data_IF_763632107707
#
_entry.id   IF_763632107707
#
_cell.length_a   1.000
_cell.length_b   1.000
_cell.length_c   1.000
_cell.angle_alpha   90.00
_cell.angle_beta   90.00
_cell.angle_gamma   90.00
#
_symmetry.space_group_name_H-M   'P 1'
#
loop_
_entity.id
_entity.type
_entity.pdbx_description
1 polymer ?
#
# COMPACT_ATOMS: atom_id res chain seq x y z
N UNK A 1 -3.93 33.51 34.79
CA UNK A 1 -5.11 32.46 34.28
C UNK A 1 -6.18 33.28 33.73
N UNK A 2 -6.74 33.13 32.63
CA UNK A 2 -7.22 34.15 31.93
C UNK A 2 -8.89 33.63 32.32
N UNK A 3 -9.74 34.69 32.77
CA UNK A 3 -11.14 34.17 33.16
C UNK A 3 -11.72 33.15 32.53
N UNK A 4 -11.93 32.88 31.57
CA UNK A 4 -12.31 31.95 30.91
C UNK A 4 -11.78 30.12 31.26
N UNK A 5 -10.41 30.38 31.58
CA UNK A 5 -9.61 28.85 32.10
C UNK A 5 -9.99 28.73 33.30
N UNK A 6 -10.49 29.23 34.26
CA UNK A 6 -11.23 28.79 35.55
C UNK A 6 -12.29 28.63 35.24
N UNK A 7 -13.32 28.04 34.33
CA UNK A 7 -14.73 27.45 34.19
C UNK A 7 -14.59 26.51 33.52
N UNK A 8 -12.88 25.79 32.92
CA UNK A 8 -13.37 24.35 32.70
C UNK A 8 -13.22 23.43 33.71
N UNK A 9 -13.79 22.45 33.86
CA UNK A 9 -13.84 21.73 35.26
C UNK A 9 -12.51 20.60 34.47
N UNK A 10 -12.33 20.30 33.41
CA UNK A 10 -11.59 19.69 33.05
C UNK A 10 -10.87 20.11 31.85
N UNK A 11 -9.18 19.46 30.99
CA UNK A 11 -8.76 19.68 29.90
C UNK A 11 -8.28 18.54 30.09
N UNK A 12 -8.40 17.57 28.62
CA UNK A 12 -8.27 16.57 27.81
C UNK A 12 -7.61 16.79 26.58
N UNK A 13 -6.38 16.61 26.52
CA UNK A 13 -5.38 16.55 25.33
C UNK A 13 -5.70 15.13 24.40
N UNK A 14 -6.16 15.53 23.14
CA UNK A 14 -5.65 14.62 22.20
C UNK A 14 -4.85 14.24 21.38
N UNK A 15 -4.20 13.20 20.68
CA UNK A 15 -2.95 12.83 20.12
C UNK A 15 -3.67 11.64 18.83
N UNK A 16 -3.25 12.10 17.73
CA UNK A 16 -3.15 11.08 16.70
C UNK A 16 -2.82 9.26 16.97
N UNK A 17 -3.59 8.36 16.63
CA UNK A 17 -2.55 7.14 16.80
C UNK A 17 -1.43 6.76 16.62
N UNK A 18 -1.12 6.83 17.57
CA UNK A 18 0.79 6.17 17.64
C UNK A 18 1.09 4.99 17.43
N UNK A 19 0.01 3.69 17.52
CA UNK A 19 0.64 2.54 16.84
C UNK A 19 -0.28 2.34 15.58
N UNK A 20 0.43 1.65 14.42
CA UNK A 20 0.11 1.24 13.63
C UNK A 20 -1.13 0.11 13.41
N UNK A 21 -1.09 -0.20 14.21
CA UNK A 21 -2.61 -1.54 14.86
C UNK A 21 -3.58 -0.83 15.07
N UNK A 22 -3.89 1.06 16.10
CA UNK A 22 -4.57 1.73 16.29
C UNK A 22 -5.25 2.53 14.97
N UNK A 23 -4.05 2.67 14.26
CA UNK A 23 -4.39 3.63 12.98
C UNK A 23 -5.44 2.31 11.81
N UNK A 24 -5.50 1.02 11.80
CA UNK A 24 -5.60 -0.05 11.39
C UNK A 24 -7.12 -0.36 11.56
N UNK A 25 -7.46 -0.78 13.07
CA UNK A 25 -8.76 -0.55 13.54
C UNK A 25 -9.77 0.69 13.25
N UNK A 26 -9.45 1.65 13.26
CA UNK A 26 -9.71 2.92 13.12
C UNK A 26 -10.31 2.96 11.64
N UNK A 27 -9.33 2.70 10.72
CA UNK A 27 -9.75 2.16 9.20
C UNK A 27 -10.84 1.27 9.15
N UNK A 28 -10.70 0.02 9.55
CA UNK A 28 -11.77 -0.90 9.47
C UNK A 28 -13.06 -1.04 9.97
N UNK A 29 -12.90 0.17 10.93
CA UNK A 29 -14.29 0.67 11.56
C UNK A 29 -15.04 1.53 11.18
N UNK A 30 -14.65 2.63 10.74
CA UNK A 30 -14.98 4.42 10.42
C UNK A 30 -15.34 3.98 9.12
N UNK A 31 -14.24 2.97 7.42
CA UNK A 31 -14.66 3.05 6.62
C UNK A 31 -16.52 2.81 6.11
N UNK A 32 -16.52 3.13 5.34
CA UNK A 32 -17.74 3.25 4.37
C UNK A 32 -17.82 2.28 3.80
N UNK A 33 -18.70 1.08 3.59
CA UNK A 33 -18.67 0.04 3.08
C UNK A 33 -19.42 0.27 1.81
N UNK A 34 -19.21 0.07 0.86
CA UNK A 34 -19.90 0.09 -0.80
C UNK A 34 -20.35 -1.02 -1.15
N UNK A 35 -21.45 -1.25 -1.46
CA UNK A 35 -22.10 -2.93 -2.19
C UNK A 35 -21.14 -3.10 -3.23
N UNK A 36 -20.62 -3.83 -3.37
CA UNK A 36 -19.82 -4.80 -4.58
C UNK A 36 -20.40 -5.77 -5.34
N UNK A 37 -21.87 -5.75 -5.04
CA UNK A 37 -22.94 -6.48 -5.79
C UNK A 37 -22.66 -7.93 -5.84
N UNK A 38 -22.33 -8.34 -4.73
CA UNK A 38 -21.95 -10.17 -4.09
C UNK A 38 -20.32 -10.11 -4.53
N UNK A 39 -19.73 -9.23 -5.18
CA UNK A 39 -18.01 -9.39 -5.42
C UNK A 39 -17.46 -9.62 -4.03
N UNK A 40 -16.59 -10.51 -3.20
CA UNK A 40 -16.61 -10.33 -2.08
C UNK A 40 -15.00 -9.88 -2.11
N UNK A 41 -14.66 -8.89 -1.29
CA UNK A 41 -13.48 -8.11 -0.96
C UNK A 41 -12.92 -8.67 0.15
N UNK A 42 -11.68 -8.76 0.23
CA UNK A 42 -10.58 -9.15 1.32
C UNK A 42 -9.03 -8.03 1.15
N UNK A 43 -8.95 -7.90 2.07
CA UNK A 43 -7.77 -7.19 2.12
C UNK A 43 -6.68 -7.97 2.95
N UNK A 44 -5.32 -8.17 2.48
CA UNK A 44 -3.99 -8.21 3.15
C UNK A 44 -3.80 -7.61 3.72
N UNK A 45 -2.94 -8.33 4.95
CA UNK A 45 -2.33 -7.43 6.58
C UNK A 45 -1.66 -6.06 5.73
N UNK A 46 -0.35 -6.96 5.04
CA UNK A 46 0.59 -6.00 4.45
C UNK A 46 -0.16 -5.05 4.20
N UNK A 47 -0.99 -4.69 3.11
CA UNK A 47 -2.17 -3.69 2.37
C UNK A 47 -2.57 -2.97 3.01
N UNK A 48 -3.14 -3.04 4.32
CA UNK A 48 -3.49 -2.34 5.62
C UNK A 48 -2.42 -1.61 6.04
N UNK A 49 -1.26 -2.05 6.70
CA UNK A 49 -0.18 -1.52 7.42
C UNK A 49 0.69 -0.83 5.96
N UNK A 50 0.55 -0.81 4.68
CA UNK A 50 0.87 0.15 3.87
C UNK A 50 0.30 1.71 4.02
N UNK A 51 -1.31 1.58 3.87
CA UNK A 51 -2.16 2.66 4.13
C UNK A 51 -1.50 3.60 5.65
N UNK A 52 -1.54 2.61 6.47
CA UNK A 52 -1.26 3.10 8.35
C UNK A 52 0.01 3.60 8.09
N UNK A 53 1.21 3.30 7.87
CA UNK A 53 2.32 3.10 7.54
C UNK A 53 2.78 4.85 6.66
N UNK A 54 1.95 5.54 5.39
CA UNK A 54 1.68 6.12 4.53
C UNK A 54 0.82 7.37 5.53
N UNK A 55 0.43 7.25 6.34
CA UNK A 55 -0.34 8.44 7.13
C UNK A 55 0.51 8.39 8.24
N UNK A 56 1.04 7.34 8.62
CA UNK A 56 2.52 7.66 10.11
C UNK A 56 3.59 8.45 9.89
N UNK A 57 4.16 8.21 8.26
CA UNK A 57 5.27 8.66 7.81
C UNK A 57 4.60 10.33 7.18
N UNK A 58 3.60 10.45 6.40
CA UNK A 58 2.78 11.88 6.40
C UNK A 58 2.54 12.77 7.25
N UNK A 59 2.27 12.55 8.57
CA UNK A 59 2.85 13.03 9.68
C UNK A 59 3.89 13.55 10.74
N UNK A 60 4.92 12.99 9.66
CA UNK A 60 6.38 13.01 10.29
C UNK A 60 7.36 13.99 9.06
N UNK A 61 6.66 14.49 8.05
CA UNK A 61 7.05 14.71 6.87
C UNK A 61 7.47 16.27 6.76
N UNK A 62 8.41 16.65 6.78
CA UNK A 62 8.94 17.92 7.04
C UNK A 62 8.10 18.89 5.53
N UNK A 63 7.86 18.17 4.54
CA UNK A 63 7.27 18.28 2.95
C UNK A 63 5.82 18.37 3.61
N UNK A 64 5.26 18.35 4.78
CA UNK A 64 3.78 18.90 4.81
C UNK A 64 3.70 19.49 5.90
N UNK A 65 2.34 20.20 5.86
CA UNK A 65 2.44 21.20 6.87
C UNK A 65 1.67 20.35 8.48
N UNK A 66 2.85 20.84 9.06
CA UNK A 66 2.67 20.17 10.63
C UNK A 66 1.70 20.69 11.46
N UNK A 67 1.40 22.12 10.96
CA UNK A 67 0.27 23.23 11.55
C UNK A 67 -1.30 22.57 10.86
N UNK A 68 -1.77 22.32 9.67
CA UNK A 68 -2.92 21.76 9.37
C UNK A 68 -2.92 20.52 10.08
N UNK A 69 -2.18 19.57 10.00
CA UNK A 69 -1.79 18.06 10.31
C UNK A 69 -2.33 17.09 9.19
N UNK A 70 -1.94 15.53 9.82
CA UNK A 70 -2.96 14.85 9.16
C UNK A 70 -3.57 13.83 9.39
N UNK A 71 -4.79 13.73 9.38
CA UNK A 71 -6.05 13.49 10.01
C UNK A 71 -5.61 12.08 9.69
N UNK A 72 -6.60 11.20 10.38
CA UNK A 72 -7.28 9.58 10.46
C UNK A 72 -8.02 10.15 9.34
N UNK A 73 -8.80 10.92 9.09
CA UNK A 73 -9.80 10.56 7.58
C UNK A 73 -8.91 10.29 6.77
N UNK A 74 -7.60 10.61 6.18
CA UNK A 74 -6.68 10.64 5.16
C UNK A 74 -6.41 9.21 5.08
N UNK A 75 -6.11 8.01 6.35
CA UNK A 75 -6.17 6.78 6.24
C UNK A 75 -7.38 5.95 5.92
N UNK A 76 -8.57 6.34 6.63
CA UNK A 76 -9.85 5.66 6.21
C UNK A 76 -10.06 5.53 4.72
N UNK A 77 -9.77 7.00 4.15
CA UNK A 77 -10.69 7.75 2.17
C UNK A 77 -9.37 6.48 1.92
N UNK A 78 -8.04 6.54 2.18
CA UNK A 78 -7.03 5.87 1.28
C UNK A 78 -7.18 4.39 1.50
N UNK A 79 -8.13 3.72 2.81
CA UNK A 79 -8.16 2.69 2.67
C UNK A 79 -9.46 2.25 1.34
N UNK A 80 -10.61 3.05 1.88
CA UNK A 80 -11.64 2.95 1.09
C UNK A 80 -10.96 3.25 -0.65
N UNK A 81 -10.06 3.70 -1.26
CA UNK A 81 -9.52 4.23 -2.12
C UNK A 81 -9.33 2.64 -2.95
N UNK A 82 -8.47 2.31 -1.94
CA UNK A 82 -7.92 1.08 -2.26
C UNK A 82 -8.40 0.43 -2.78
N UNK A 83 -9.86 -0.08 -1.79
CA UNK A 83 -10.76 -1.19 -1.98
C UNK A 83 -11.49 -1.00 -3.13
N UNK A 84 -11.44 0.39 -3.82
CA UNK A 84 -12.32 0.96 -4.64
C UNK A 84 -11.39 0.34 -6.14
N UNK A 85 -10.58 0.56 -5.70
CA UNK A 85 -9.47 0.35 -6.89
C UNK A 85 -9.12 -1.21 -6.89
N UNK A 86 -9.09 -2.01 -6.07
CA UNK A 86 -9.22 -3.66 -6.38
C UNK A 86 -10.59 -3.94 -6.88
N UNK A 87 -11.77 -3.52 -6.36
CA UNK A 87 -12.84 -3.89 -6.85
C UNK A 87 -13.31 -3.41 -8.12
N UNK A 88 -13.08 -1.90 -8.42
CA UNK A 88 -12.69 -1.67 -10.48
C UNK A 88 -12.44 -2.67 -11.25
N UNK A 89 -10.52 -3.06 -10.70
CA UNK A 89 -10.17 -3.86 -11.38
C UNK A 89 -10.94 -5.33 -11.55
N UNK A 90 -11.28 -5.81 -10.44
CA UNK A 90 -11.52 -7.24 -10.29
C UNK A 90 -12.98 -7.32 -11.25
N UNK A 91 -13.78 -6.57 -11.37
CA UNK A 91 -14.62 -6.33 -12.51
C UNK A 91 -14.45 -6.44 -13.66
N UNK A 92 -13.29 -5.40 -13.55
CA UNK A 92 -13.00 -5.12 -15.53
C UNK A 92 -12.49 -6.48 -16.07
N UNK A 93 -11.89 -6.88 -14.67
CA UNK A 93 -11.11 -8.32 -15.52
C UNK A 93 -11.92 -9.85 -15.31
N UNK A 94 -13.21 -9.78 -14.67
CA UNK A 94 -13.89 -10.91 -14.36
C UNK A 94 -13.45 -11.68 -13.19
N UNK A 95 -12.63 -11.27 -12.49
CA UNK A 95 -12.57 -11.55 -11.08
C UNK A 95 -13.18 -12.03 -9.97
N UNK A 96 -13.88 -13.13 -9.44
CA UNK A 96 -14.61 -13.39 -8.58
C UNK A 96 -14.08 -12.81 -7.04
N UNK A 97 -13.34 -12.39 -7.26
CA UNK A 97 -12.10 -12.25 -5.49
C UNK A 97 -11.70 -10.68 -5.80
N UNK A 98 -11.70 -9.68 -5.23
CA UNK A 98 -11.48 -8.27 -5.00
C UNK A 98 -10.63 -8.48 -3.92
N UNK A 99 -9.18 -8.54 -4.18
CA UNK A 99 -7.91 -7.90 -3.48
C UNK A 99 -7.05 -7.05 -3.81
N UNK A 100 -6.69 -6.24 -3.03
CA UNK A 100 -5.79 -4.98 -3.45
C UNK A 100 -4.49 -5.34 -3.54
N UNK A 101 -3.66 -4.68 -4.68
CA UNK A 101 -2.33 -5.10 -4.95
C UNK A 101 -1.71 -3.71 -4.95
N UNK A 102 -0.27 -3.92 -5.19
CA UNK A 102 0.95 -2.85 -5.30
C UNK A 102 0.30 -1.86 -6.36
N UNK A 103 -0.43 -2.45 -7.45
CA UNK A 103 -0.90 -1.18 -8.80
C UNK A 103 -2.10 -0.60 -8.50
N UNK A 104 -2.95 -0.95 -7.55
CA UNK A 104 -3.96 -0.34 -6.52
C UNK A 104 -3.50 0.84 -5.66
N UNK A 105 -1.69 0.50 -5.14
CA UNK A 105 -1.84 2.10 -4.56
C UNK A 105 -1.81 3.36 -5.18
N UNK A 106 -1.84 3.57 -6.40
CA UNK A 106 -2.22 4.87 -7.42
C UNK A 106 -3.42 5.69 -7.15
N UNK A 107 -4.01 4.61 -6.26
CA UNK A 107 -5.47 5.61 -6.01
C UNK A 107 -5.37 6.40 -4.14
N UNK A 108 -4.38 5.68 -4.23
CA UNK A 108 -4.07 6.42 -2.63
C UNK A 108 -3.31 7.98 -2.60
N UNK A 109 -2.64 8.35 -3.96
CA UNK A 109 -1.74 9.04 -4.35
C UNK A 109 -3.04 10.79 -4.44
N UNK A 110 -4.29 10.12 -5.29
CA UNK A 110 -5.16 11.06 -5.68
C UNK A 110 -6.32 11.06 -4.10
N UNK A 111 -6.37 10.09 -3.57
CA UNK A 111 -6.92 10.68 -2.63
C UNK A 111 -6.32 11.66 -1.58
N UNK A 112 -5.19 11.18 -1.53
CA UNK A 112 -4.11 11.91 -0.53
C UNK A 112 -4.39 13.61 -0.54
N UNK A 113 -4.02 13.79 -1.75
CA UNK A 113 -3.72 15.06 -2.49
C UNK A 113 -4.82 16.00 -2.18
N UNK A 114 -5.62 15.96 -2.01
CA UNK A 114 -7.07 16.59 -1.33
C UNK A 114 -7.11 16.44 0.03
N UNK A 115 -6.29 16.33 0.66
CA UNK A 115 -7.03 15.94 2.45
C UNK A 115 -5.10 16.22 3.02
N UNK A 116 -3.60 16.85 2.59
CA UNK A 116 -3.06 17.03 3.17
C UNK A 116 -2.90 18.61 2.35
N UNK A 117 -2.06 19.43 3.23
CA UNK A 117 -1.17 20.79 3.00
C UNK A 117 0.10 20.34 2.50
N UNK A 118 1.08 21.03 1.56
CA UNK A 118 2.39 20.62 1.54
C UNK A 118 2.77 21.71 2.18
N UNK A 119 4.14 21.68 2.69
CA UNK A 119 4.63 22.73 4.06
C UNK A 119 5.49 23.89 2.28
N UNK A 120 5.17 25.30 2.36
CA UNK A 120 5.09 26.19 1.19
C UNK A 120 6.56 26.28 1.65
N UNK A 121 7.83 25.12 0.77
CA UNK A 121 8.89 25.55 0.46
C UNK A 121 8.64 24.97 -1.06
N UNK A 122 9.11 26.17 -2.17
CA UNK A 122 9.82 25.96 -3.70
C UNK A 122 8.47 25.49 -4.53
N UNK A 123 9.21 25.40 -5.73
CA UNK A 123 8.03 24.32 -6.73
C UNK A 123 8.45 22.77 -6.21
N UNK A 124 7.39 22.48 -5.04
CA UNK A 124 7.68 21.21 -4.69
C UNK A 124 5.91 20.29 -5.55
N UNK A 125 6.57 19.19 -6.31
CA UNK A 125 5.57 18.66 -6.72
C UNK A 125 4.83 17.74 -5.79
N UNK A 126 3.75 17.92 -5.25
CA UNK A 126 3.19 17.19 -4.39
C UNK A 126 2.77 15.70 -4.68
N UNK A 127 2.38 15.49 -5.82
CA UNK A 127 2.20 13.69 -6.17
C UNK A 127 3.71 13.45 -6.25
N UNK A 128 4.87 13.62 -6.46
CA UNK A 128 6.16 13.15 -6.18
C UNK A 128 6.89 13.08 -4.82
N UNK A 129 5.99 13.85 -3.93
CA UNK A 129 6.49 14.10 -2.26
C UNK A 129 5.57 12.61 -1.71
N UNK A 130 3.91 12.44 -2.37
CA UNK A 130 3.58 11.40 -1.97
C UNK A 130 4.06 10.15 -2.64
N UNK A 131 4.08 10.20 -3.93
CA UNK A 131 4.94 8.91 -4.71
C UNK A 131 6.51 8.69 -3.66
N UNK A 132 7.00 9.47 -3.16
CA UNK A 132 7.95 8.76 -2.22
C UNK A 132 7.68 8.41 -0.96
N UNK A 133 6.48 8.98 -0.31
CA UNK A 133 5.97 8.61 0.94
C UNK A 133 5.62 6.88 0.73
N UNK A 134 4.74 6.53 -0.91
CA UNK A 134 4.16 5.34 -0.64
C UNK A 134 5.08 4.53 -1.22
N UNK A 135 5.89 4.52 -1.72
CA UNK A 135 7.64 4.04 -2.02
C UNK A 135 7.93 3.43 -0.43
N UNK A 136 7.83 4.44 0.92
CA UNK A 136 8.59 4.32 1.46
C UNK A 136 7.72 3.71 2.56
N UNK A 137 6.18 3.71 2.49
CA UNK A 137 5.63 2.86 3.17
C UNK A 137 5.68 1.30 2.68
N UNK A 138 5.62 1.44 1.45
CA UNK A 138 6.22 -0.34 0.82
C UNK A 138 6.95 -0.99 1.24
N UNK A 139 8.09 -0.37 1.23
CA UNK A 139 9.31 -0.66 1.74
C UNK A 139 9.77 -0.82 3.25
N UNK A 140 8.78 -0.10 4.04
CA UNK A 140 9.09 0.01 5.78
C UNK A 140 8.36 -1.40 6.21
N UNK A 141 6.97 -1.63 5.34
CA UNK A 141 5.98 -2.43 5.54
C UNK A 141 6.55 -4.08 5.20
N UNK A 142 7.45 -4.37 3.71
CA UNK A 142 8.02 -5.41 3.47
C UNK A 142 8.88 -5.67 4.45
N UNK A 143 9.98 -4.89 4.76
CA UNK A 143 11.00 -5.32 5.68
C UNK A 143 10.59 -5.90 7.26
N UNK A 144 9.21 -5.57 7.86
CA UNK A 144 8.76 -6.23 8.49
C UNK A 144 8.16 -7.72 8.00
N UNK A 145 8.26 -8.56 7.01
CA UNK A 145 7.75 -9.36 6.76
C UNK A 145 8.89 -10.08 5.60
N UNK A 146 9.72 -9.53 5.33
CA UNK A 146 10.81 -9.71 4.72
C UNK A 146 12.04 -9.22 5.01
N UNK A 147 13.31 -10.08 5.15
CA UNK A 147 14.51 -9.85 4.73
C UNK A 147 15.24 -10.09 3.75
N UNK A 148 16.37 -9.16 2.65
CA UNK A 148 16.97 -9.60 1.51
C UNK A 148 17.28 -11.01 1.12
N UNK A 149 18.17 -11.80 2.49
CA UNK A 149 18.68 -13.10 2.79
C UNK A 149 17.37 -14.07 2.48
N UNK A 150 15.96 -13.99 3.09
CA UNK A 150 15.01 -14.91 2.96
C UNK A 150 14.87 -15.03 1.54
N UNK A 151 14.85 -14.35 0.62
CA UNK A 151 14.68 -13.68 -0.94
C UNK A 151 15.74 -14.49 -1.41
N UNK A 152 16.68 -14.54 -1.23
CA UNK A 152 17.70 -15.28 -2.13
C UNK A 152 17.44 -15.99 -3.19
N UNK A 153 16.63 -16.80 -2.86
CA UNK A 153 16.37 -18.01 -4.13
C UNK A 153 15.71 -17.23 -5.35
N UNK A 154 14.65 -15.95 -5.00
CA UNK A 154 13.71 -15.28 -5.80
C UNK A 154 14.56 -14.40 -6.23
N UNK A 155 16.06 -13.82 -5.75
CA UNK A 155 16.46 -12.65 -6.22
C UNK A 155 17.73 -13.83 -7.35
N UNK A 156 17.73 -14.71 -6.84
CA UNK A 156 18.98 -16.09 -7.68
C UNK A 156 18.04 -16.41 -9.22
N UNK A 157 17.05 -16.63 -9.32
CA UNK A 157 16.01 -16.64 -10.40
C UNK A 157 16.13 -14.72 -11.31
N UNK A 158 15.86 -14.36 -10.70
CA UNK A 158 16.37 -12.77 -11.35
C UNK A 158 17.60 -12.50 -12.14
N UNK A 159 18.51 -13.08 -11.25
CA UNK A 159 19.60 -12.83 -12.15
C UNK A 159 20.10 -14.26 -13.24
N UNK A 160 19.36 -15.28 -12.96
CA UNK A 160 19.32 -15.97 -13.95
C UNK A 160 18.55 -16.37 -15.33
N UNK A 161 18.28 -14.89 -14.82
CA UNK A 161 17.50 -14.45 -16.20
C UNK A 161 16.32 -14.46 -16.33
N UNK A 162 15.44 -14.56 -15.40
CA UNK A 162 13.72 -14.75 -15.28
C UNK A 162 13.46 -12.80 -15.29
N UNK A 163 12.43 -12.79 -16.15
CA UNK A 163 11.11 -11.51 -15.78
C UNK A 163 10.26 -12.06 -15.71
N UNK A 164 9.66 -11.43 -14.84
CA UNK A 164 7.97 -11.28 -14.60
C UNK A 164 6.86 -9.81 -15.10
N UNK A 165 6.08 -10.14 -15.33
CA UNK A 165 5.34 -8.89 -15.90
C UNK A 165 4.37 -8.46 -14.84
N UNK A 166 4.10 -7.53 -14.06
CA UNK A 166 2.97 -6.91 -13.56
C UNK A 166 2.11 -5.72 -14.26
N UNK A 167 0.64 -5.61 -13.95
CA UNK A 167 -0.04 -4.92 -14.34
C UNK A 167 -1.62 -4.51 -13.85
N UNK A 168 -2.22 -3.57 -13.44
CA UNK A 168 -3.01 -3.12 -12.91
C UNK A 168 -4.35 -3.80 -14.14
N UNK A 169 -3.73 -4.08 -15.39
CA UNK A 169 -4.83 -4.61 -16.71
C UNK A 169 -4.26 -6.22 -16.38
N UNK A 170 -3.92 -6.94 -15.71
CA UNK A 170 -3.11 -7.93 -15.61
C UNK A 170 -4.35 -9.62 -15.13
N UNK A 171 -4.92 -9.83 -15.67
CA UNK A 171 -5.61 -11.23 -14.67
C UNK A 171 -4.98 -11.97 -13.71
N UNK A 172 -5.46 -12.35 -12.14
CA UNK A 172 -4.73 -12.88 -11.19
C UNK A 172 -4.24 -14.42 -11.74
N UNK A 173 -4.85 -15.09 -12.45
CA UNK A 173 -4.61 -16.36 -13.15
C UNK A 173 -3.13 -16.23 -13.81
N UNK A 174 -2.96 -15.07 -15.05
CA UNK A 174 -1.61 -14.76 -14.55
C UNK A 174 -0.27 -15.07 -14.28
N UNK A 175 -0.47 -14.39 -13.08
CA UNK A 175 0.33 -14.32 -11.89
C UNK A 175 0.51 -15.63 -11.38
N UNK A 176 -0.66 -16.46 -11.29
CA UNK A 176 -0.06 -17.98 -10.95
C UNK A 176 0.70 -18.36 -12.43
N UNK A 177 0.57 -18.48 -13.36
CA UNK A 177 0.62 -18.75 -14.47
C UNK A 177 2.68 -18.60 -14.66
N UNK A 178 2.80 -17.53 -14.32
CA UNK A 178 4.44 -16.59 -14.44
C UNK A 178 5.35 -17.53 -12.82
N UNK A 179 4.51 -17.25 -11.63
CA UNK A 179 5.09 -18.09 -11.01
C UNK A 179 5.37 -19.39 -10.63
N UNK A 180 4.64 -20.08 -11.49
CA UNK A 180 4.24 -21.56 -11.28
C UNK A 180 5.69 -22.83 -11.06
N UNK A 181 6.89 -21.65 -12.32
CA UNK A 181 8.01 -22.41 -12.16
C UNK A 181 8.93 -21.87 -11.10
N UNK A 182 8.62 -20.99 -10.37
CA UNK A 182 9.55 -19.82 -9.71
C UNK A 182 8.77 -20.34 -8.05
N UNK A 183 9.80 -21.73 -7.77
CA UNK A 183 9.23 -22.06 -5.88
C UNK A 183 9.36 -21.44 -4.92
N UNK A 184 10.62 -20.41 -4.96
CA UNK A 184 10.90 -19.45 -4.46
C UNK A 184 9.98 -18.32 -4.25
N UNK A 185 9.28 -18.18 -5.02
CA UNK A 185 8.62 -16.61 -4.88
C UNK A 185 6.66 -17.03 -4.79
N UNK A 186 6.56 -18.39 -5.18
CA UNK A 186 5.54 -19.30 -4.42
C UNK A 186 5.64 -19.66 -2.84
N UNK A 187 6.85 -19.42 -2.15
CA UNK A 187 6.68 -20.28 -0.85
C UNK A 187 6.36 -18.42 -0.24
N UNK A 188 7.04 -17.36 -0.88
CA UNK A 188 6.79 -16.27 -0.12
C UNK A 188 5.34 -15.72 -0.42
N UNK A 189 5.13 -16.18 -1.65
CA UNK A 189 3.66 -15.30 -1.69
C UNK A 189 2.80 -16.76 -0.31
N UNK A 190 2.76 -17.49 0.01
CA UNK A 190 2.32 -18.86 1.16
C UNK A 190 2.62 -17.76 2.20
N UNK A 191 3.67 -17.66 2.42
CA UNK A 191 4.25 -16.94 4.24
C UNK A 191 3.61 -15.84 4.35
N UNK A 192 3.03 -14.66 3.17
CA UNK A 192 1.69 -13.85 3.37
C UNK A 192 0.24 -14.19 3.12
N UNK A 193 0.06 -15.45 3.36
CA UNK A 193 -1.23 -16.12 3.57
C UNK A 193 -1.99 -16.09 1.88
N UNK A 194 -1.12 -16.11 1.07
CA UNK A 194 -1.89 -16.17 -0.41
C UNK A 194 -2.04 -17.84 -0.74
N UNK A 195 -3.49 -18.04 -0.62
CA UNK A 195 -4.14 -18.94 -1.08
C UNK A 195 -4.67 -19.09 -2.63
N UNK A 196 -5.82 -18.40 -2.85
CA UNK A 196 -6.70 -17.94 -3.85
C UNK A 196 -5.48 -16.93 -5.13
N UNK A 197 -6.09 -17.17 -6.31
CA UNK A 197 -5.04 -16.33 -7.65
C UNK A 197 -5.03 -14.86 -7.35
N UNK A 198 -5.92 -14.20 -6.92
CA UNK A 198 -6.17 -12.45 -6.30
C UNK A 198 -4.99 -12.29 -5.54
N UNK A 199 -4.84 -13.37 -4.31
CA UNK A 199 -4.13 -13.21 -3.03
C UNK A 199 -2.46 -12.99 -3.48
N UNK A 200 -2.43 -14.29 -4.72
CA UNK A 200 -1.23 -14.63 -5.10
C UNK A 200 -0.33 -13.53 -5.74
N UNK A 201 -1.61 -12.84 -6.62
CA UNK A 201 -1.16 -11.99 -7.37
C UNK A 201 -0.63 -10.57 -6.60
N UNK A 202 -1.41 -10.26 -5.19
CA UNK A 202 -1.41 -9.12 -4.63
C UNK A 202 0.02 -9.29 -3.87
N UNK A 203 0.27 -10.64 -3.26
CA UNK A 203 1.61 -10.76 -2.70
C UNK A 203 2.72 -11.01 -3.41
N UNK A 204 2.97 -11.24 -4.49
CA UNK A 204 3.68 -11.45 -5.67
C UNK A 204 4.04 -10.17 -6.14
N UNK A 205 3.39 -9.04 -6.38
CA UNK A 205 3.44 -7.70 -6.76
C UNK A 205 3.86 -6.94 -5.40
N UNK A 206 3.56 -7.43 -4.38
CA UNK A 206 4.41 -6.60 -2.97
C UNK A 206 5.83 -7.29 -2.96
N UNK A 207 6.31 -8.79 -2.62
CA UNK A 207 7.57 -8.99 -2.86
C UNK A 207 8.47 -8.46 -3.85
N UNK A 208 7.85 -7.89 -5.55
CA UNK A 208 8.58 -7.99 -6.22
C UNK A 208 8.80 -6.36 -6.23
N UNK A 209 7.99 -5.48 -5.82
CA UNK A 209 8.00 -3.98 -5.24
C UNK A 209 9.13 -3.86 -4.03
N UNK A 210 9.36 -4.62 -2.89
CA UNK A 210 9.54 -4.58 -1.85
C UNK A 210 11.25 -5.08 -2.11
N UNK A 211 11.42 -6.10 -3.07
CA UNK A 211 12.65 -6.02 -3.89
C UNK A 211 13.62 -5.07 -4.60
N UNK A 212 12.67 -4.66 -5.28
CA UNK A 212 13.17 -3.45 -6.25
C UNK A 212 13.27 -2.36 -5.19
N UNK A 213 12.46 -1.76 -4.17
CA UNK A 213 12.58 -0.88 -3.07
C UNK A 213 14.17 -0.80 -2.00
N UNK A 214 14.29 -2.05 -2.14
CA UNK A 214 15.50 -2.94 -1.37
C UNK A 214 16.66 -2.57 -2.61
N UNK A 215 16.83 -2.17 -4.01
CA UNK A 215 17.35 -2.70 -5.01
C UNK A 215 18.37 -3.65 -5.29
N UNK A 216 17.48 -4.76 -5.01
CA UNK A 216 18.03 -6.33 -5.31
C UNK A 216 17.21 -6.48 -6.73
N UNK A 217 16.49 -5.57 -7.64
CA UNK A 217 15.58 -5.95 -8.65
C UNK A 217 15.33 -4.57 -9.39
N UNK A 218 15.68 -4.56 -10.46
CA UNK A 218 15.27 -3.49 -11.77
C UNK A 218 13.65 -3.36 -12.11
N UNK A 219 13.27 -2.26 -12.04
CA UNK A 219 12.01 -2.05 -12.81
C UNK A 219 11.69 -1.03 -13.54
N UNK A 220 11.29 -2.05 -15.02
CA UNK A 220 11.22 -1.10 -15.61
C UNK A 220 9.62 -0.75 -16.36
N UNK A 221 8.89 0.45 -16.46
CA UNK A 221 8.01 0.90 -16.71
C UNK A 221 7.54 1.00 -18.41
N UNK A 222 6.68 0.20 -18.93
CA UNK A 222 6.29 0.07 -19.73
C UNK A 222 4.85 0.11 -20.25
N UNK A 223 4.27 1.34 -20.96
CA UNK A 223 3.03 1.46 -21.64
C UNK A 223 1.89 0.77 -20.46
N UNK A 224 2.48 1.28 -18.86
CA UNK A 224 1.46 1.26 -17.97
C UNK A 224 1.50 0.16 -17.21
N UNK A 225 2.55 -0.89 -18.05
CA UNK A 225 2.96 -2.40 -17.40
C UNK A 225 4.52 -2.34 -16.27
N UNK A 226 4.92 -2.53 -15.53
CA UNK A 226 6.19 -3.04 -14.64
C UNK A 226 6.49 -4.29 -15.50
N UNK A 227 7.93 -4.34 -15.50
CA UNK A 227 8.77 -5.61 -15.80
C UNK A 227 9.62 -5.32 -14.77
N UNK A 228 9.83 -6.95 -14.07
CA UNK A 228 11.23 -7.28 -13.13
C UNK A 228 11.89 -7.86 -13.42
N UNK A 229 13.40 -7.06 -13.61
CA UNK A 229 14.39 -8.24 -13.78
C UNK A 229 15.61 -8.09 -12.90
N UNK A 230 16.80 -9.15 -13.25
CA UNK A 230 17.57 -8.83 -11.75
C UNK A 230 18.75 -7.41 -12.37
#
# INVERSE_FOLDING_TARGET
>A
ITPLKDRFGSQIRTHYPRRLEDEILIMEAERTGFPADGLPVSSPEYMKQIVAELTHLARRSSEISQRSGVSVRVSICNYENLLSSAVKRAVRLGEDLAIPRVSDLGALVASTTGKIELETVGDTNEEKVLGKLVQRAVLNVFNRFFSAAELEGVVGAFQGGLAIQVSDTMPSSEYVRQIGQVPALTAAAQRLGATEAAGIAAAVEFVLEGLHLTKKLNKDVQAGRFRYRG
#
